data_IF_963043215406
#
_entry.id   IF_963043215406
#
_cell.length_a   1.000
_cell.length_b   1.000
_cell.length_c   1.000
_cell.angle_alpha   90.00
_cell.angle_beta   90.00
_cell.angle_gamma   90.00
#
_symmetry.space_group_name_H-M   'P 1'
#
loop_
_entity.id
_entity.type
_entity.pdbx_description
1 polymer ?
#
# COMPACT_ATOMS: atom_id res chain seq x y z
N UNK A 1 14.93 17.12 -14.19
CA UNK A 1 13.77 16.74 -13.27
C UNK A 1 14.31 16.22 -11.77
N UNK A 2 13.38 16.75 -10.97
CA UNK A 2 13.45 16.98 -9.86
C UNK A 2 13.13 15.14 -9.36
N UNK A 3 14.02 14.78 -8.05
CA UNK A 3 13.90 13.53 -7.57
C UNK A 3 12.48 14.00 -6.61
N UNK A 4 11.76 13.43 -6.26
CA UNK A 4 10.74 13.02 -5.00
C UNK A 4 11.98 12.37 -3.80
N UNK A 5 10.84 13.62 -2.89
CA UNK A 5 11.64 13.04 -1.42
C UNK A 5 10.52 12.16 -1.18
N UNK A 6 11.27 11.24 -0.18
CA UNK A 6 10.58 10.24 0.72
C UNK A 6 9.89 10.51 1.25
N UNK A 7 10.18 11.87 1.94
CA UNK A 7 8.91 12.44 3.55
C UNK A 7 8.04 12.94 2.87
N UNK A 8 7.96 12.93 1.40
CA UNK A 8 6.40 13.45 0.98
C UNK A 8 5.55 12.20 0.37
N UNK A 9 6.12 10.73 0.14
CA UNK A 9 5.49 9.50 0.22
C UNK A 9 4.80 9.51 1.00
N UNK A 10 3.64 9.58 1.14
CA UNK A 10 3.19 9.21 2.63
C UNK A 10 1.71 8.31 2.35
N UNK A 11 1.38 7.46 3.47
CA UNK A 11 0.67 6.09 3.79
C UNK A 11 -0.45 7.13 4.38
N UNK A 12 -1.93 6.74 3.76
CA UNK A 12 -3.35 7.09 4.60
C UNK A 12 -3.81 6.49 4.60
N UNK A 13 -4.91 6.03 5.44
CA UNK A 13 -6.19 5.68 5.96
C UNK A 13 -7.53 6.39 5.98
N UNK A 14 -8.60 5.61 5.43
CA UNK A 14 -9.68 6.55 5.38
C UNK A 14 -10.51 6.23 7.22
N UNK A 15 -11.36 7.03 7.13
CA UNK A 15 -11.90 7.56 8.21
C UNK A 15 -13.59 7.18 8.33
N UNK A 16 -13.78 6.56 7.28
CA UNK A 16 -14.94 4.97 7.40
C UNK A 16 -15.91 6.35 6.86
N UNK A 17 -15.95 7.67 6.63
CA UNK A 17 -17.02 8.46 5.90
C UNK A 17 -17.56 8.45 4.46
N UNK A 18 -18.27 8.68 4.08
CA UNK A 18 -19.12 8.61 2.90
C UNK A 18 -19.28 9.83 1.94
N UNK A 19 -18.20 10.59 1.42
CA UNK A 19 -17.03 9.98 1.10
C UNK A 19 -16.14 9.66 2.07
N UNK A 20 -15.30 8.40 1.89
CA UNK A 20 -14.34 8.48 2.73
C UNK A 20 -13.15 10.09 3.00
N UNK A 21 -12.75 10.38 4.31
CA UNK A 21 -11.81 11.07 4.26
C UNK A 21 -10.49 10.13 4.87
N UNK A 22 -9.13 10.84 4.97
CA UNK A 22 -7.90 10.23 4.72
C UNK A 22 -7.53 11.11 5.86
N UNK A 23 -6.63 10.34 6.54
CA UNK A 23 -5.80 10.79 7.65
C UNK A 23 -4.37 10.06 7.46
N UNK A 24 -3.38 10.86 7.54
CA UNK A 24 -1.93 10.56 7.63
C UNK A 24 -1.56 9.64 8.59
N UNK A 25 -0.82 8.56 8.23
CA UNK A 25 -0.38 7.67 9.28
C UNK A 25 0.94 8.24 10.00
N UNK A 26 1.02 8.58 10.80
CA UNK A 26 2.21 9.07 11.66
C UNK A 26 3.32 8.35 12.07
N UNK A 27 4.26 9.23 11.74
CA UNK A 27 5.64 8.27 12.58
C UNK A 27 5.97 6.84 11.38
N UNK A 28 5.04 7.14 10.48
CA UNK A 28 5.66 6.30 9.25
C UNK A 28 6.97 6.72 8.65
N UNK A 29 7.95 6.02 8.79
CA UNK A 29 9.44 6.72 8.04
C UNK A 29 9.86 6.06 6.54
N UNK A 30 9.37 5.10 6.33
CA UNK A 30 9.78 4.46 4.95
C UNK A 30 8.13 3.81 4.35
N UNK A 31 7.82 3.80 3.23
CA UNK A 31 6.42 3.34 2.83
C UNK A 31 7.42 2.92 1.37
N UNK A 32 6.73 1.98 0.83
CA UNK A 32 6.98 1.07 -0.52
C UNK A 32 5.40 0.57 -0.66
N UNK A 33 5.24 1.28 -2.57
CA UNK A 33 4.51 0.63 -3.28
C UNK A 33 4.60 -0.15 -4.43
N UNK A 34 4.35 -1.51 -4.55
CA UNK A 34 4.69 -2.27 -5.77
C UNK A 34 3.61 -2.46 -6.21
N UNK A 35 3.51 -2.41 -7.67
CA UNK A 35 2.43 -3.06 -8.76
C UNK A 35 2.67 -4.49 -9.22
N UNK A 36 2.08 -5.81 -9.01
CA UNK A 36 2.02 -6.66 -8.89
C UNK A 36 1.23 -7.11 -10.43
N UNK A 37 1.81 -7.61 -11.59
CA UNK A 37 0.81 -8.33 -12.48
C UNK A 37 1.21 -9.33 -12.98
N UNK A 38 0.06 -10.40 -13.04
CA UNK A 38 0.18 -11.28 -13.30
C UNK A 38 0.23 -11.88 -14.82
N UNK A 39 1.67 -12.74 -15.48
CA UNK A 39 1.35 -12.58 -17.24
C UNK A 39 0.54 -14.02 -17.52
N UNK A 40 -0.24 -13.57 -18.53
CA UNK A 40 -0.56 -14.87 -19.42
C UNK A 40 -0.14 -15.00 -20.54
N UNK A 41 0.36 -15.90 -21.04
CA UNK A 41 1.48 -16.21 -22.07
C UNK A 41 0.69 -17.12 -23.58
N UNK A 42 0.58 -16.41 -24.49
CA UNK A 42 0.11 -16.62 -25.41
C UNK A 42 0.99 -16.71 -26.70
N UNK A 43 2.46 -17.79 -26.64
CA UNK A 43 3.45 -18.16 -27.24
C UNK A 43 2.88 -19.16 -28.44
N UNK A 44 2.58 -18.86 -29.61
CA UNK A 44 2.27 -19.48 -31.04
C UNK A 44 3.45 -19.95 -31.78
N UNK A 45 3.40 -20.60 -32.34
CA UNK A 45 4.01 -20.85 -34.11
C UNK A 45 4.54 -20.06 -34.61
N UNK A 46 3.43 -18.37 -34.85
CA UNK A 46 3.93 -17.46 -35.20
C UNK A 46 4.79 -16.13 -34.40
N UNK A 47 4.88 -16.92 -33.25
CA UNK A 47 5.82 -16.10 -32.59
C UNK A 47 7.52 -15.46 -32.74
N UNK A 48 7.46 -16.66 -33.90
CA UNK A 48 8.99 -16.91 -34.08
C UNK A 48 10.20 -17.22 -32.77
N UNK A 49 9.60 -17.96 -32.25
CA UNK A 49 10.50 -18.76 -30.97
C UNK A 49 10.71 -17.49 -29.94
N UNK A 50 9.52 -16.69 -29.82
CA UNK A 50 9.76 -15.70 -28.99
C UNK A 50 8.14 -15.66 -28.32
N UNK A 51 8.68 -15.79 -26.75
CA UNK A 51 7.29 -15.67 -25.80
C UNK A 51 6.73 -14.12 -25.79
N UNK A 52 5.10 -14.42 -26.75
CA UNK A 52 4.68 -13.41 -25.72
C UNK A 52 3.42 -13.40 -24.81
N UNK A 53 2.94 -11.96 -24.41
CA UNK A 53 2.31 -11.93 -23.34
C UNK A 53 1.32 -11.32 -23.93
N UNK A 54 -0.30 -11.76 -23.28
CA UNK A 54 -1.35 -10.95 -23.50
C UNK A 54 -1.90 -9.94 -22.72
N UNK A 55 -1.87 -8.98 -22.79
CA UNK A 55 -1.93 -7.50 -22.08
C UNK A 55 -3.58 -7.74 -21.57
N UNK A 56 -3.42 -6.97 -20.20
CA UNK A 56 -4.03 -6.97 -19.65
C UNK A 56 -5.40 -7.86 -19.18
N UNK A 57 -4.69 -9.31 -19.17
CA UNK A 57 -5.50 -10.81 -19.18
C UNK A 57 -5.23 -10.97 -17.65
N UNK A 58 -3.63 -10.70 -16.80
CA UNK A 58 -3.53 -11.29 -15.77
C UNK A 58 -4.48 -10.46 -14.65
N UNK A 59 -4.60 -11.38 -13.64
CA UNK A 59 -4.81 -10.40 -12.25
C UNK A 59 -3.52 -9.30 -11.90
N UNK A 60 -4.13 -8.36 -11.58
CA UNK A 60 -3.67 -6.89 -11.08
C UNK A 60 -3.53 -6.65 -9.91
N UNK A 61 -2.68 -6.37 -8.61
CA UNK A 61 -3.13 -6.39 -7.47
C UNK A 61 -1.15 -5.00 -7.46
N UNK A 62 -1.78 -4.49 -5.98
CA UNK A 62 -0.96 -3.40 -5.60
C UNK A 62 -0.44 -4.26 -4.21
N UNK A 63 0.84 -4.12 -3.90
CA UNK A 63 1.09 -4.51 -2.24
C UNK A 63 2.26 -2.82 -1.78
N UNK A 64 1.74 -2.85 -0.56
CA UNK A 64 2.32 -1.51 0.36
C UNK A 64 2.57 -2.12 1.20
N UNK A 65 3.86 -1.38 1.56
CA UNK A 65 4.85 -1.92 2.74
C UNK A 65 5.13 -0.69 3.40
N UNK A 66 5.36 -0.63 4.63
CA UNK A 66 6.01 0.66 5.58
C UNK A 66 6.58 0.17 6.90
N UNK A 67 7.19 1.07 7.47
CA UNK A 67 8.02 0.93 8.59
C UNK A 67 8.26 2.53 9.26
N UNK A 68 7.99 2.35 11.20
CA UNK A 68 7.77 3.71 11.12
C UNK A 68 8.02 3.71 12.85
N UNK A 69 7.81 4.42 13.40
CA UNK A 69 7.67 4.73 14.90
C UNK A 69 6.27 4.81 15.22
N UNK A 70 5.89 4.04 16.63
CA UNK A 70 4.76 4.09 16.79
C UNK A 70 4.56 5.13 17.82
N UNK A 71 3.51 6.21 16.91
CA UNK A 71 3.46 7.67 17.52
C UNK A 71 1.83 7.55 18.25
N UNK A 72 1.01 6.43 18.31
CA UNK A 72 -0.87 6.52 19.17
C UNK A 72 -1.30 7.68 18.41
N UNK A 73 -1.21 7.99 17.07
CA UNK A 73 -2.36 8.79 16.34
C UNK A 73 -3.22 7.84 16.10
N UNK A 74 -4.40 8.52 15.74
CA UNK A 74 -5.41 8.13 15.40
C UNK A 74 -5.74 6.90 14.32
N UNK A 75 -5.00 7.60 13.24
CA UNK A 75 -5.18 6.46 12.08
C UNK A 75 -4.10 5.51 12.65
N UNK A 76 -3.02 5.41 13.51
CA UNK A 76 -2.37 4.21 13.78
C UNK A 76 -3.21 3.04 14.41
N UNK A 77 -4.18 3.63 15.35
CA UNK A 77 -4.75 2.96 16.18
C UNK A 77 -5.99 2.04 15.41
N UNK A 78 -6.43 3.44 14.27
CA UNK A 78 -7.72 2.46 13.07
C UNK A 78 -6.98 1.24 12.57
N UNK A 79 -5.70 1.27 12.07
CA UNK A 79 -4.52 0.51 11.24
C UNK A 79 -4.31 -0.75 11.74
N UNK A 80 -4.18 0.08 13.33
CA UNK A 80 -4.40 -1.96 14.14
C UNK A 80 -5.46 -2.63 14.62
N UNK A 81 -6.41 -2.20 14.70
CA UNK A 81 -7.96 -2.38 14.16
C UNK A 81 -8.42 -2.90 13.86
N UNK A 82 -7.98 -2.82 12.11
CA UNK A 82 -8.16 -3.05 11.33
C UNK A 82 -7.23 -4.72 10.80
N UNK A 83 -5.74 -4.38 11.08
CA UNK A 83 -5.10 -5.61 11.26
C UNK A 83 -5.92 -7.10 11.99
N UNK A 84 -6.23 -6.65 13.49
CA UNK A 84 -6.37 -7.31 14.23
C UNK A 84 -8.13 -8.00 14.47
N UNK A 85 -8.58 -7.09 13.32
CA UNK A 85 -9.94 -7.59 12.92
C UNK A 85 -10.24 -8.20 11.71
N UNK A 86 -8.83 -8.34 10.89
CA UNK A 86 -8.96 -8.44 9.49
C UNK A 86 -9.75 -7.58 8.56
N UNK A 87 -10.03 -6.49 8.71
CA UNK A 87 -11.00 -6.11 7.74
C UNK A 87 -10.40 -4.89 6.77
N UNK A 88 -10.92 -5.10 6.02
CA UNK A 88 -10.67 -4.12 4.07
C UNK A 88 -11.05 -2.91 4.70
N UNK A 89 -10.01 -2.17 4.41
CA UNK A 89 -10.58 -0.57 4.64
C UNK A 89 -9.95 0.09 3.65
N UNK A 90 -10.26 1.25 2.85
CA UNK A 90 -9.44 2.39 2.51
C UNK A 90 -8.40 2.58 2.42
N UNK A 91 -7.51 3.05 1.75
CA UNK A 91 -5.97 3.65 2.16
C UNK A 91 -5.50 4.18 0.66
N UNK A 92 -4.79 5.57 1.08
CA UNK A 92 -4.95 6.54 -0.31
C UNK A 92 -2.85 6.23 -0.02
N UNK A 93 -1.97 6.34 -1.30
CA UNK A 93 -1.08 6.71 -0.92
C UNK A 93 -0.39 8.23 -1.92
N UNK A 94 0.29 8.81 -0.92
CA UNK A 94 0.27 10.58 -2.17
C UNK A 94 1.95 10.35 -2.27
N UNK A 95 1.38 10.86 -3.47
CA UNK A 95 3.31 11.10 -4.05
C UNK A 95 3.46 12.70 -3.94
N UNK A 96 4.54 12.90 -3.58
CA UNK A 96 5.40 14.78 -3.89
C UNK A 96 4.64 15.23 -5.27
N UNK A 97 4.55 14.79 -5.97
CA UNK A 97 3.59 15.37 -7.19
C UNK A 97 2.22 16.16 -6.75
N UNK A 98 1.40 15.63 -6.21
CA UNK A 98 0.06 15.54 -5.77
C UNK A 98 -0.75 14.21 -6.41
N UNK A 99 0.22 13.41 -7.31
CA UNK A 99 -0.96 12.08 -7.99
C UNK A 99 -1.06 11.05 -6.06
N UNK A 100 -2.38 10.65 -6.40
CA UNK A 100 -2.40 10.06 -5.12
C UNK A 100 -2.64 8.43 -5.59
N UNK A 101 -3.02 7.49 -5.32
CA UNK A 101 -3.46 5.94 -5.36
C UNK A 101 -4.23 5.78 -4.22
N UNK A 102 -5.36 5.65 -4.99
CA UNK A 102 -6.44 4.84 -3.74
C UNK A 102 -7.26 3.67 -4.25
N UNK A 103 -7.06 2.91 -2.74
CA UNK A 103 -8.05 2.07 -2.97
C UNK A 103 -8.35 0.97 -1.84
N UNK A 104 -8.95 -0.20 -1.90
CA UNK A 104 -9.01 -0.67 -0.97
C UNK A 104 -8.00 -2.07 -0.33
N UNK A 105 -7.43 -2.25 0.88
CA UNK A 105 -6.44 -2.90 0.87
C UNK A 105 -6.54 -3.78 2.36
N UNK A 106 -6.34 -4.85 2.59
CA UNK A 106 -6.00 -5.61 3.31
C UNK A 106 -4.74 -5.79 4.33
N UNK A 107 -4.83 -5.25 5.31
CA UNK A 107 -3.16 -5.83 6.57
C UNK A 107 -3.07 -7.18 6.15
N UNK A 108 -2.19 -7.42 5.48
CA UNK A 108 -1.83 -9.03 5.57
C UNK A 108 -0.36 -8.98 6.73
N UNK A 109 0.12 -8.27 7.63
CA UNK A 109 1.01 -7.83 8.30
C UNK A 109 1.28 -7.12 9.11
N UNK A 110 1.65 -7.05 10.47
CA UNK A 110 1.42 -5.56 11.47
C UNK A 110 2.09 -6.45 11.89
N UNK A 111 3.83 -5.75 12.41
CA UNK A 111 5.00 -6.32 13.15
C UNK A 111 5.01 -5.25 14.15
N UNK A 112 5.22 -4.90 15.79
CA UNK A 112 5.55 -4.37 16.88
C UNK A 112 6.46 -4.46 17.27
N UNK A 113 7.88 -3.98 17.57
CA UNK A 113 8.93 -4.68 18.07
C UNK A 113 9.32 -3.38 19.17
N UNK A 114 9.80 -3.71 20.24
CA UNK A 114 10.02 -2.30 21.28
C UNK A 114 11.11 -2.74 22.72
N UNK A 115 12.37 -2.26 22.83
CA UNK A 115 12.88 -1.99 23.45
C UNK A 115 12.26 -1.64 25.41
N UNK A 116 12.78 -1.99 26.08
CA UNK A 116 12.53 -1.55 27.59
C UNK A 116 12.71 0.19 27.40
N UNK A 117 13.98 0.36 27.05
CA UNK A 117 14.15 1.79 27.06
C UNK A 117 14.35 2.86 25.50
N UNK A 118 13.44 1.80 24.47
CA UNK A 118 13.47 2.28 23.37
C UNK A 118 12.27 3.26 23.07
N UNK A 119 11.67 3.28 21.74
CA UNK A 119 10.58 3.59 20.72
C UNK A 119 10.28 2.21 20.48
N UNK A 120 8.66 2.37 20.50
CA UNK A 120 8.46 1.59 19.66
C UNK A 120 8.24 1.26 18.45
N UNK A 121 8.67 0.66 17.61
CA UNK A 121 8.94 0.50 16.26
C UNK A 121 7.63 -0.60 15.64
N UNK A 122 6.83 -0.28 14.21
CA UNK A 122 6.59 -1.39 13.57
C UNK A 122 6.41 -1.28 12.06
N UNK A 123 6.17 -2.40 11.36
CA UNK A 123 6.43 -2.55 10.10
C UNK A 123 4.91 -3.25 10.07
N UNK A 124 5.03 -2.93 8.41
CA UNK A 124 3.32 -3.59 8.01
C UNK A 124 3.34 -4.05 6.81
N UNK A 125 2.85 -4.55 6.45
CA UNK A 125 2.48 -5.06 4.99
C UNK A 125 0.83 -4.81 4.76
N UNK A 126 0.61 -4.52 3.28
CA UNK A 126 -0.97 -4.75 3.05
C UNK A 126 -0.94 -4.64 1.47
N UNK A 127 -2.63 -5.99 1.18
CA UNK A 127 -2.30 -5.98 -0.22
C UNK A 127 -3.84 -5.63 -0.72
N UNK A 128 -3.56 -5.09 -1.92
CA UNK A 128 -4.93 -4.61 -2.70
C UNK A 128 -6.38 -5.66 -2.58
N UNK A 129 -7.63 -5.46 -2.68
CA UNK A 129 -8.59 -5.76 -2.98
C UNK A 129 -9.69 -5.06 -4.09
N UNK A 130 -9.80 -5.98 -4.67
CA UNK A 130 -10.16 -5.06 -6.07
C UNK A 130 -9.05 -3.67 -6.82
N UNK A 131 -9.96 -2.90 -7.56
CA UNK A 131 -9.79 -1.80 -8.14
C UNK A 131 -8.99 -0.83 -7.87
N UNK A 132 -7.57 -0.12 -7.88
CA UNK A 132 -7.33 0.64 -7.44
C UNK A 132 -6.84 2.10 -8.49
N UNK A 133 -7.38 3.33 -7.93
CA UNK A 133 -7.62 4.00 -8.61
C UNK A 133 -6.40 5.30 -8.51
N UNK A 134 -5.81 5.75 -9.49
CA UNK A 134 -5.06 6.95 -9.43
C UNK A 134 -5.57 8.31 -10.20
N UNK A 135 -5.37 9.43 -9.06
CA UNK A 135 -5.54 10.50 -9.45
C UNK A 135 -4.58 11.70 -9.43
#
# INVERSE_FOLDING_TARGET
MAMEKGSAFLLKVGNGAEPPGFATVAGLRTTQLTVNAETVVVTNQGSGGWRELLSGAGVRSVSLSGAGVFTGSGAEVRVKGNALAGVIDDYQVVFESGETVTGRFLITRLDYAGDYNGERTYTMALESSGPVVTA
#
